data_IF_684764656293
#
_entry.id   IF_684764656293
#
_cell.length_a   1.000
_cell.length_b   1.000
_cell.length_c   1.000
_cell.angle_alpha   90.00
_cell.angle_beta   90.00
_cell.angle_gamma   90.00
#
_symmetry.space_group_name_H-M   'P 1'
#
loop_
_entity.id
_entity.type
_entity.pdbx_description
1 polymer ?
#
# COMPACT_ATOMS: atom_id res chain seq x y z
N UNK A 1 -1.97 -9.74 -25.20
CA UNK A 1 -2.42 -11.24 -25.33
C UNK A 1 -2.78 -11.80 -23.84
N UNK A 2 -3.64 -12.88 -23.62
CA UNK A 2 -4.22 -13.01 -22.12
C UNK A 2 -3.43 -14.54 -21.69
N UNK A 3 -2.60 -14.31 -20.36
CA UNK A 3 -1.98 -15.30 -19.85
C UNK A 3 -2.87 -16.07 -19.42
N UNK A 4 -2.55 -17.16 -18.36
CA UNK A 4 -3.03 -18.26 -17.59
C UNK A 4 -3.12 -17.49 -16.51
N UNK A 5 -1.98 -16.70 -15.93
CA UNK A 5 -1.66 -16.23 -14.41
C UNK A 5 -2.47 -15.10 -14.41
N UNK A 6 -2.58 -14.38 -15.56
CA UNK A 6 -3.62 -13.21 -15.85
C UNK A 6 -5.24 -13.47 -15.61
N UNK A 7 -5.71 -14.69 -16.40
CA UNK A 7 -6.94 -15.08 -16.48
C UNK A 7 -7.08 -15.86 -14.78
N UNK A 8 -5.95 -16.41 -14.16
CA UNK A 8 -6.41 -16.87 -12.85
C UNK A 8 -6.84 -15.51 -11.70
N UNK A 9 -6.24 -14.52 -12.04
CA UNK A 9 -6.01 -13.51 -11.04
C UNK A 9 -7.31 -13.01 -11.29
N UNK A 10 -8.29 -12.71 -12.37
CA UNK A 10 -9.39 -11.94 -12.57
C UNK A 10 -10.23 -12.90 -12.13
N UNK A 11 -10.00 -14.33 -12.42
CA UNK A 11 -10.74 -15.18 -11.81
C UNK A 11 -10.90 -15.10 -10.06
N UNK A 12 -10.04 -15.26 -9.12
CA UNK A 12 -9.91 -14.54 -7.68
C UNK A 12 -10.48 -13.99 -7.73
N UNK A 13 -10.42 -12.47 -8.34
CA UNK A 13 -11.42 -11.08 -8.31
C UNK A 13 -12.41 -11.59 -8.13
N UNK A 14 -12.95 -11.84 -9.49
CA UNK A 14 -14.15 -11.51 -9.85
C UNK A 14 -15.43 -12.83 -8.37
N UNK A 15 -14.49 -13.91 -7.99
CA UNK A 15 -14.90 -14.61 -6.57
C UNK A 15 -14.98 -14.02 -5.09
N UNK A 16 -14.26 -13.55 -4.87
CA UNK A 16 -14.01 -12.27 -3.81
C UNK A 16 -14.87 -11.09 -3.85
N UNK A 17 -15.39 -10.78 -5.29
CA UNK A 17 -16.12 -9.46 -5.25
C UNK A 17 -17.88 -10.50 -5.00
N UNK A 18 -17.55 -11.69 -6.01
CA UNK A 18 -19.23 -12.09 -5.38
C UNK A 18 -19.43 -12.71 -3.43
N UNK A 19 -18.23 -12.67 -2.79
CA UNK A 19 -18.71 -12.78 -1.76
C UNK A 19 -18.76 -11.95 -0.82
N UNK A 20 -18.06 -10.82 -1.37
CA UNK A 20 -17.87 -9.46 -0.29
C UNK A 20 -18.18 -8.32 -0.66
N UNK A 21 -18.91 -7.38 0.32
CA UNK A 21 -19.32 -6.09 0.08
C UNK A 21 -18.03 -5.53 -0.47
N UNK A 22 -18.44 -4.40 -1.30
CA UNK A 22 -17.05 -3.16 -1.77
C UNK A 22 -16.60 -2.62 -0.31
N UNK A 23 -16.93 -2.79 0.43
CA UNK A 23 -16.99 -1.61 1.92
C UNK A 23 -16.28 -2.59 2.66
N UNK A 24 -16.39 -4.38 2.82
CA UNK A 24 -15.66 -4.98 3.38
C UNK A 24 -14.26 -5.45 2.43
N UNK A 25 -14.29 -5.52 1.38
CA UNK A 25 -12.79 -5.35 0.64
C UNK A 25 -12.04 -4.22 0.71
N UNK A 26 -12.57 -2.91 0.79
CA UNK A 26 -11.82 -1.90 0.98
C UNK A 26 -11.23 -1.67 2.70
N UNK A 27 -12.12 -2.48 3.60
CA UNK A 27 -11.84 -2.67 4.50
C UNK A 27 -10.49 -3.63 5.03
N UNK A 28 -10.75 -4.68 4.33
CA UNK A 28 -9.68 -5.56 4.25
C UNK A 28 -8.35 -5.27 3.99
N UNK A 29 -8.60 -4.51 3.05
CA UNK A 29 -7.18 -3.78 2.17
C UNK A 29 -6.68 -2.90 2.86
N UNK A 30 -7.86 -2.13 3.65
CA UNK A 30 -6.61 -1.30 4.40
C UNK A 30 -5.97 -1.82 5.45
N UNK A 31 -6.68 -2.49 6.17
CA UNK A 31 -6.19 -3.31 6.97
C UNK A 31 -4.81 -3.92 6.99
N UNK A 32 -5.07 -4.27 5.73
CA UNK A 32 -3.74 -5.43 5.38
C UNK A 32 -2.63 -4.51 4.80
N UNK A 33 -2.65 -2.98 4.42
CA UNK A 33 -1.58 -2.04 4.26
C UNK A 33 -1.13 -1.29 5.72
N UNK A 34 -2.29 -1.14 6.41
CA UNK A 34 -1.71 -0.52 7.75
C UNK A 34 -0.49 -1.71 9.02
N UNK A 35 -1.13 -2.98 8.60
CA UNK A 35 -0.79 -4.08 9.26
C UNK A 35 0.67 -4.38 9.04
N UNK A 36 1.41 -3.72 7.29
CA UNK A 36 2.52 -4.32 6.84
C UNK A 36 3.29 -3.04 7.75
N UNK A 37 2.71 -1.50 8.31
CA UNK A 37 4.16 -1.13 8.81
C UNK A 37 4.15 -1.40 10.33
N UNK A 38 3.33 -2.51 11.00
CA UNK A 38 3.39 -2.78 12.38
C UNK A 38 4.25 -3.73 12.01
N UNK A 39 4.19 -4.71 11.19
CA UNK A 39 5.51 -6.01 11.01
C UNK A 39 6.71 -4.98 10.92
N UNK A 40 6.98 -4.29 10.12
CA UNK A 40 7.74 -3.35 10.21
C UNK A 40 8.84 -2.87 10.99
N UNK A 41 7.54 -2.43 11.90
CA UNK A 41 8.28 -1.89 13.50
C UNK A 41 8.43 -2.93 14.06
N UNK A 42 8.18 -3.98 13.92
CA UNK A 42 8.16 -4.99 15.41
C UNK A 42 8.40 -5.99 14.42
N UNK A 43 9.38 -6.32 13.76
CA UNK A 43 9.60 -7.94 13.00
C UNK A 43 9.29 -8.95 13.68
N UNK A 44 9.84 -9.24 14.90
CA UNK A 44 10.67 -10.25 16.09
C UNK A 44 9.14 -9.86 16.74
N UNK A 45 7.81 -9.07 17.33
CA UNK A 45 6.98 -8.93 17.56
C UNK A 45 7.42 -8.87 19.02
N UNK A 46 8.21 -8.02 19.82
CA UNK A 46 8.95 -8.21 21.05
C UNK A 46 8.91 -6.67 21.72
N UNK A 47 7.86 -5.69 21.02
CA UNK A 47 7.73 -4.51 21.33
C UNK A 47 6.42 -4.04 22.30
N UNK A 48 6.02 -3.49 23.05
CA UNK A 48 5.19 -2.99 23.65
C UNK A 48 4.09 -2.80 22.43
N UNK A 49 2.58 -2.94 22.29
CA UNK A 49 1.85 -2.60 21.36
C UNK A 49 1.79 -1.11 21.37
N UNK A 50 1.68 -0.20 22.05
CA UNK A 50 1.95 1.26 22.11
C UNK A 50 2.89 2.00 21.35
N UNK A 51 4.36 0.87 21.61
CA UNK A 51 5.66 1.47 21.01
C UNK A 51 5.36 0.82 19.80
N UNK A 52 4.99 -0.23 19.63
CA UNK A 52 4.69 -0.57 18.26
C UNK A 52 3.64 0.21 17.07
N UNK A 53 2.63 0.74 17.58
CA UNK A 53 1.96 1.51 17.17
C UNK A 53 2.21 2.94 16.80
N UNK A 54 3.42 3.33 17.91
CA UNK A 54 3.88 4.60 17.21
C UNK A 54 5.18 5.03 16.06
N UNK A 55 5.88 3.63 16.52
CA UNK A 55 6.80 2.96 15.14
C UNK A 55 5.95 3.21 13.97
N UNK A 56 5.07 2.54 13.49
CA UNK A 56 4.22 2.30 12.99
C UNK A 56 3.77 3.51 11.99
N UNK A 57 2.77 4.15 13.13
CA UNK A 57 2.47 5.25 12.70
C UNK A 57 3.65 6.18 12.01
N UNK A 58 4.73 6.12 12.19
CA UNK A 58 6.06 7.07 11.45
C UNK A 58 6.60 6.89 10.51
N UNK A 59 6.46 5.14 10.52
CA UNK A 59 6.54 4.34 9.10
C UNK A 59 5.67 4.61 8.18
N UNK A 60 4.52 4.86 8.59
CA UNK A 60 3.20 4.96 7.66
C UNK A 60 3.43 6.93 6.88
N UNK A 61 3.41 7.73 7.92
CA UNK A 61 4.21 8.99 7.62
C UNK A 61 5.19 9.62 6.34
N UNK A 62 6.07 8.48 7.09
CA UNK A 62 7.11 8.35 6.21
C UNK A 62 6.98 7.68 4.57
N UNK A 63 6.26 7.67 4.48
CA UNK A 63 6.05 6.56 3.18
C UNK A 63 5.27 7.31 2.45
N UNK A 64 4.43 7.88 2.88
CA UNK A 64 3.75 8.79 2.30
C UNK A 64 4.25 9.80 2.19
N UNK A 65 5.36 10.62 2.52
CA UNK A 65 5.77 11.74 2.37
C UNK A 65 6.96 10.96 1.70
N UNK A 66 7.17 10.06 1.08
CA UNK A 66 8.11 9.68 0.07
C UNK A 66 7.30 9.97 -1.27
N UNK A 67 6.25 8.94 -1.25
CA UNK A 67 5.74 9.45 -2.71
C UNK A 67 5.30 10.83 -2.95
N UNK A 68 5.04 11.55 -2.21
CA UNK A 68 4.81 13.25 -2.31
C UNK A 68 6.10 13.39 -2.58
N UNK A 69 7.58 13.19 -2.32
CA UNK A 69 8.34 13.87 -3.11
C UNK A 69 8.49 13.08 -4.42
N UNK A 70 8.61 11.97 -4.26
CA UNK A 70 8.81 11.15 -5.63
C UNK A 70 8.00 11.74 -6.75
N UNK A 71 6.94 12.13 -6.18
CA UNK A 71 5.38 12.60 -6.98
C UNK A 71 5.98 14.38 -8.10
N UNK A 72 6.83 14.70 -6.71
CA UNK A 72 7.08 16.27 -7.34
C UNK A 72 8.33 16.41 -7.91
N UNK A 73 8.98 15.49 -7.36
CA UNK A 73 10.40 15.21 -8.64
C UNK A 73 9.79 14.87 -9.93
N UNK A 74 9.26 13.75 -9.87
CA UNK A 74 8.86 13.78 -11.07
C UNK A 74 7.97 14.60 -12.13
N UNK A 75 7.25 15.47 -11.07
CA UNK A 75 6.17 16.61 -11.85
C UNK A 75 7.42 17.86 -12.92
N UNK A 76 8.64 18.18 -11.60
CA UNK A 76 9.76 18.89 -11.96
C UNK A 76 10.77 18.30 -13.09
N UNK A 77 11.27 16.91 -13.23
CA UNK A 77 12.10 16.62 -14.35
C UNK A 77 11.09 16.64 -15.71
N UNK A 78 9.53 16.74 -15.50
CA UNK A 78 8.53 16.73 -16.70
C UNK A 78 8.60 18.33 -17.22
N UNK A 79 8.75 19.12 -16.08
CA UNK A 79 8.49 20.90 -16.92
C UNK A 79 10.06 20.85 -17.36
N UNK A 80 11.03 20.10 -16.78
CA UNK A 80 11.98 20.66 -17.42
C UNK A 80 12.26 20.52 -18.54
N UNK A 81 11.84 19.21 -19.44
CA UNK A 81 12.00 18.05 -20.30
C UNK A 81 11.26 18.77 -21.70
N UNK A 82 10.02 19.75 -20.91
CA UNK A 82 9.04 20.17 -21.59
C UNK A 82 9.97 21.67 -22.25
N UNK A 83 10.81 22.30 -21.66
CA UNK A 83 11.30 23.55 -21.69
C UNK A 83 12.75 23.26 -21.92
N UNK A 84 12.74 22.07 -22.35
CA UNK A 84 14.59 21.70 -22.81
C UNK A 84 14.91 21.95 -24.12
#
# INVERSE_FOLDING_TARGET
MTTEASLRGRYAAHIMHSRNTPEAITRQARATFLSKFEREADPDGTLDPAERARRAYHLRQAHFLRLAYLSAKARRERAQRKNG
#
